data_IF_978365440354
#
_entry.id   IF_978365440354
#
_cell.length_a   1.000
_cell.length_b   1.000
_cell.length_c   1.000
_cell.angle_alpha   90.00
_cell.angle_beta   90.00
_cell.angle_gamma   90.00
#
_symmetry.space_group_name_H-M   'P 1'
#
loop_
_entity.id
_entity.type
_entity.pdbx_description
1 polymer ?
#
# COMPACT_ATOMS: atom_id res chain seq x y z
N UNK A 1 -48.05 33.31 39.85
CA UNK A 1 -47.31 34.03 39.13
C UNK A 1 -46.04 33.24 38.93
N UNK A 2 -45.42 32.90 37.67
CA UNK A 2 -44.79 31.47 37.26
C UNK A 2 -43.61 32.70 36.53
N UNK A 3 -42.69 32.54 37.28
CA UNK A 3 -41.52 32.95 36.36
C UNK A 3 -40.14 32.56 35.45
N UNK A 4 -40.70 32.32 34.39
CA UNK A 4 -39.95 31.61 33.28
C UNK A 4 -38.51 32.04 33.07
N UNK A 5 -37.59 31.53 33.87
CA UNK A 5 -36.21 32.27 33.40
C UNK A 5 -35.93 31.25 31.82
N UNK A 6 -35.26 32.42 30.90
CA UNK A 6 -34.72 32.18 29.46
C UNK A 6 -33.36 32.32 29.69
N UNK A 7 -32.67 30.86 29.11
CA UNK A 7 -31.35 30.23 29.50
C UNK A 7 -31.05 30.73 28.04
N UNK A 8 -30.19 31.93 28.14
CA UNK A 8 -29.39 32.57 27.24
C UNK A 8 -28.39 31.76 26.33
N UNK A 9 -29.21 31.44 25.04
CA UNK A 9 -27.76 30.17 24.38
C UNK A 9 -27.25 31.65 23.63
N UNK A 10 -25.86 31.50 24.10
CA UNK A 10 -24.78 32.31 23.35
C UNK A 10 -24.91 31.92 21.56
N UNK A 11 -25.09 32.25 21.08
CA UNK A 11 -25.45 32.28 19.25
C UNK A 11 -23.89 32.68 19.10
N UNK A 12 -22.60 31.79 19.12
CA UNK A 12 -21.51 31.88 18.38
C UNK A 12 -21.61 32.83 16.85
N UNK A 13 -22.10 33.94 16.55
CA UNK A 13 -21.78 34.07 15.23
C UNK A 13 -20.16 33.97 14.77
N UNK A 14 -19.90 33.34 14.33
CA UNK A 14 -18.68 32.99 13.79
C UNK A 14 -18.51 34.20 12.38
N UNK A 15 -17.48 35.17 12.43
CA UNK A 15 -17.37 35.59 11.46
C UNK A 15 -16.36 35.14 10.42
N UNK A 16 -17.08 35.25 8.45
CA UNK A 16 -16.95 34.70 7.78
C UNK A 16 -14.76 34.20 7.31
N UNK A 17 -14.30 35.66 7.91
CA UNK A 17 -12.95 35.29 8.28
C UNK A 17 -12.17 34.57 8.99
N UNK A 18 -13.23 34.45 9.93
CA UNK A 18 -12.55 33.21 11.41
C UNK A 18 -12.75 31.77 10.42
N UNK A 19 -13.80 31.59 10.20
CA UNK A 19 -14.06 30.22 8.91
C UNK A 19 -13.34 30.02 7.76
N UNK A 20 -12.82 30.50 6.96
CA UNK A 20 -11.60 30.48 6.46
C UNK A 20 -10.69 31.05 6.58
N UNK A 21 -10.20 31.36 7.63
CA UNK A 21 -8.88 30.80 8.28
C UNK A 21 -9.01 29.87 9.15
N UNK A 22 -10.01 29.35 9.73
CA UNK A 22 -9.96 27.72 10.23
C UNK A 22 -9.96 26.61 9.13
N UNK A 23 -11.11 26.99 7.86
CA UNK A 23 -10.45 26.11 7.20
C UNK A 23 -8.99 26.03 6.25
N UNK A 24 -8.87 27.08 5.93
CA UNK A 24 -6.90 26.93 5.68
C UNK A 24 -6.33 26.30 6.91
N UNK A 25 -6.21 26.83 7.77
CA UNK A 25 -5.28 25.92 9.08
C UNK A 25 -5.49 23.99 9.15
N UNK A 26 -7.36 23.65 9.17
CA UNK A 26 -7.44 22.65 8.70
C UNK A 26 -6.90 22.18 7.43
N UNK A 27 -6.80 22.52 6.17
CA UNK A 27 -6.37 22.09 4.71
C UNK A 27 -4.88 22.35 5.23
N UNK A 28 -4.26 22.82 5.85
CA UNK A 28 -2.85 23.02 6.37
C UNK A 28 -2.06 21.66 7.45
N UNK A 29 -2.99 21.54 8.03
CA UNK A 29 -2.90 20.55 9.24
C UNK A 29 -3.36 19.06 8.32
N UNK A 30 -4.32 18.72 7.58
CA UNK A 30 -4.46 17.58 6.79
C UNK A 30 -3.32 17.70 5.60
N UNK A 31 -2.82 18.69 5.07
CA UNK A 31 -1.41 18.23 4.06
C UNK A 31 -0.22 17.98 5.33
N UNK A 32 -0.20 18.17 6.34
CA UNK A 32 0.49 17.68 6.93
C UNK A 32 0.74 16.25 7.83
N UNK A 33 -0.79 15.83 7.98
CA UNK A 33 -0.62 14.45 8.39
C UNK A 33 -1.20 13.68 7.87
N UNK A 34 -0.88 13.99 6.05
CA UNK A 34 -1.10 13.16 4.69
C UNK A 34 0.70 13.07 4.67
N UNK A 35 0.74 11.72 4.66
CA UNK A 35 2.58 11.35 4.25
C UNK A 35 2.52 11.67 2.94
N UNK A 36 3.13 12.72 2.60
CA UNK A 36 3.15 13.48 0.59
C UNK A 36 2.03 13.54 0.09
N UNK A 37 1.44 14.15 -0.09
CA UNK A 37 0.46 14.62 -0.96
C UNK A 37 1.42 15.09 -2.13
N UNK A 38 2.56 14.10 -2.51
CA UNK A 38 2.89 14.91 -3.72
C UNK A 38 1.88 14.28 -4.99
N UNK A 39 1.90 15.05 -5.54
CA UNK A 39 1.52 14.94 -7.10
C UNK A 39 1.41 13.49 -7.94
N UNK A 40 0.21 12.56 -7.85
CA UNK A 40 1.36 11.72 -8.96
C UNK A 40 1.99 11.71 -10.26
N UNK A 41 2.07 12.93 -10.82
CA UNK A 41 2.50 13.75 -11.59
C UNK A 41 4.06 12.99 -11.96
N UNK A 42 4.36 12.57 -12.44
CA UNK A 42 6.54 12.16 -12.78
C UNK A 42 6.54 11.10 -11.31
N UNK A 43 6.44 10.17 -11.30
CA UNK A 43 6.52 9.62 -10.44
C UNK A 43 6.51 7.91 -11.15
N UNK A 44 7.49 7.07 -10.88
CA UNK A 44 7.37 5.60 -11.08
C UNK A 44 7.52 4.84 -10.40
N UNK A 45 5.77 4.54 -10.43
CA UNK A 45 5.50 3.38 -9.40
C UNK A 45 5.80 1.48 -10.06
N UNK A 46 5.97 0.72 -9.18
CA UNK A 46 5.68 -0.61 -9.42
C UNK A 46 4.37 -1.14 -9.94
N UNK A 47 3.88 -1.84 -11.18
CA UNK A 47 2.86 -2.22 -11.29
C UNK A 47 2.31 -4.19 -11.67
N UNK A 48 2.30 -4.55 -10.54
CA UNK A 48 1.80 -6.04 -10.90
C UNK A 48 0.51 -6.32 -11.02
N UNK A 49 1.04 -6.96 -12.54
CA UNK A 49 -0.07 -7.63 -13.44
C UNK A 49 0.44 -9.17 -13.18
N UNK A 50 -1.69 -9.56 -12.49
CA UNK A 50 -1.97 -11.21 -12.34
C UNK A 50 -2.90 -11.97 -13.69
N UNK A 51 -2.48 -13.13 -13.83
CA UNK A 51 -3.71 -13.13 -14.55
C UNK A 51 -4.23 -14.64 -13.90
N UNK A 52 -4.07 -14.64 -12.78
CA UNK A 52 -4.93 -16.25 -12.29
C UNK A 52 -5.62 -15.44 -11.07
N UNK A 53 -6.16 -14.16 -10.99
CA UNK A 53 -7.04 -13.51 -10.35
C UNK A 53 -6.71 -13.21 -8.85
N UNK A 54 -5.59 -13.39 -9.00
CA UNK A 54 -4.96 -12.75 -7.43
C UNK A 54 -4.46 -11.74 -7.02
N UNK A 55 -4.73 -10.91 -7.67
CA UNK A 55 -4.63 -9.04 -7.48
C UNK A 55 -4.47 -8.60 -5.87
N UNK A 56 -6.23 -9.12 -5.92
CA UNK A 56 -6.78 -8.98 -4.34
C UNK A 56 -5.82 -9.71 -2.89
N UNK A 57 -5.72 -10.95 -3.41
CA UNK A 57 -5.34 -11.18 -2.32
C UNK A 57 -4.20 -10.92 -2.46
N UNK A 58 -2.93 -10.47 -3.25
CA UNK A 58 -1.86 -10.18 -3.05
C UNK A 58 -1.47 -8.81 -2.49
N UNK A 59 -2.42 -8.22 -2.89
CA UNK A 59 -2.49 -6.82 -2.71
C UNK A 59 -2.62 -6.42 -0.67
N UNK A 60 -3.74 -7.93 -0.70
CA UNK A 60 -4.50 -7.38 1.39
C UNK A 60 -2.83 -8.29 1.83
N UNK A 61 -2.35 -9.15 1.20
CA UNK A 61 -1.18 -9.63 2.28
C UNK A 61 -0.22 -9.55 2.22
N UNK A 62 -0.08 -8.27 1.32
CA UNK A 62 1.45 -7.20 1.57
C UNK A 62 0.75 -5.90 2.17
N UNK A 63 -0.03 -5.31 2.31
CA UNK A 63 -0.62 -4.57 2.95
C UNK A 63 -0.73 -4.86 4.76
N UNK A 64 -1.29 -6.01 4.83
CA UNK A 64 -0.87 -6.72 5.87
C UNK A 64 0.71 -6.84 6.75
N UNK A 65 1.58 -7.17 5.65
CA UNK A 65 2.56 -7.86 6.14
C UNK A 65 3.50 -6.62 6.45
N UNK A 66 3.59 -5.28 5.84
CA UNK A 66 4.49 -3.81 5.52
C UNK A 66 3.86 -3.17 6.86
N UNK A 67 4.25 -2.65 7.42
CA UNK A 67 3.80 -1.67 8.12
C UNK A 67 3.98 -0.47 7.54
N UNK A 68 3.30 0.66 7.93
CA UNK A 68 2.67 1.65 7.52
C UNK A 68 1.98 1.57 6.16
N UNK A 69 1.25 0.83 5.94
CA UNK A 69 0.88 0.34 4.29
C UNK A 69 -0.57 0.61 4.43
N UNK A 70 -1.27 0.63 3.06
CA UNK A 70 -2.49 0.90 3.18
C UNK A 70 -3.11 0.37 1.73
N UNK A 71 -4.35 0.39 1.51
CA UNK A 71 -4.89 0.32 0.20
C UNK A 71 -5.59 1.95 -0.01
N UNK A 72 -5.64 2.58 -1.14
CA UNK A 72 -5.74 3.85 -1.40
C UNK A 72 -6.80 3.70 -2.18
N UNK A 73 -6.40 2.72 -3.43
CA UNK A 73 -7.67 2.99 -5.25
C UNK A 73 -8.06 1.53 -4.93
N UNK A 74 -9.94 0.94 -5.31
CA UNK A 74 -9.69 0.24 -5.68
C UNK A 74 -10.72 0.07 -6.91
N UNK A 75 -10.72 0.08 -8.40
CA UNK A 75 -11.48 -0.28 -9.29
C UNK A 75 -11.31 -1.79 -9.60
N UNK A 76 -12.74 -1.73 -9.79
CA UNK A 76 -13.33 -3.44 -10.32
C UNK A 76 -13.93 -3.86 -11.87
N UNK A 77 -13.53 -4.78 -12.17
CA UNK A 77 -14.03 -5.13 -13.24
C UNK A 77 -15.98 -5.30 -13.54
N UNK A 78 -16.42 -4.76 -14.21
CA UNK A 78 -18.24 -5.14 -14.46
C UNK A 78 -17.97 -6.38 -15.58
N UNK A 79 -19.44 -6.71 -15.51
CA UNK A 79 -19.72 -7.61 -16.16
C UNK A 79 -19.34 -7.59 -17.76
N UNK A 80 -19.23 -6.84 -18.51
CA UNK A 80 -18.55 -6.83 -19.74
C UNK A 80 -17.31 -6.76 -20.08
N UNK A 81 -16.69 -6.83 -18.72
CA UNK A 81 -14.83 -6.99 -18.90
C UNK A 81 -14.23 -8.24 -19.26
N UNK A 82 -12.95 -8.48 -19.75
CA UNK A 82 -12.38 -9.27 -20.09
C UNK A 82 -12.15 -10.55 -18.75
N UNK A 83 -12.39 -9.76 -17.72
CA UNK A 83 -12.06 -10.62 -16.43
C UNK A 83 -13.22 -10.84 -15.84
N UNK A 84 -13.46 -11.60 -14.67
CA UNK A 84 -14.71 -12.23 -14.06
C UNK A 84 -14.78 -10.76 -13.69
N UNK A 85 -16.37 -10.92 -13.16
CA UNK A 85 -16.88 -9.13 -12.12
C UNK A 85 -16.21 -9.43 -10.82
N UNK A 86 -16.17 -8.03 -10.48
CA UNK A 86 -15.74 -7.83 -9.33
C UNK A 86 -14.28 -8.17 -9.48
N UNK A 87 -13.60 -9.08 -9.88
CA UNK A 87 -12.12 -8.77 -10.05
C UNK A 87 -11.09 -7.62 -10.03
N UNK A 88 -10.05 -7.17 -9.80
CA UNK A 88 -9.62 -5.99 -9.46
C UNK A 88 -9.11 -5.37 -11.04
N UNK A 89 -9.67 -5.00 -11.49
CA UNK A 89 -9.70 -3.70 -12.94
C UNK A 89 -8.22 -3.03 -12.58
N UNK A 90 -8.08 -2.18 -11.72
CA UNK A 90 -6.78 -1.84 -11.33
C UNK A 90 -6.70 -0.94 -9.61
N UNK A 91 -6.10 -1.50 -8.83
CA UNK A 91 -5.76 -0.94 -7.61
C UNK A 91 -4.43 0.06 -7.69
N UNK A 92 -4.52 0.67 -6.37
CA UNK A 92 -3.30 1.66 -6.06
C UNK A 92 -3.18 1.47 -4.53
N UNK A 93 -2.25 0.95 -3.65
CA UNK A 93 -2.01 0.54 -2.15
C UNK A 93 -0.24 1.55 -2.23
N UNK A 94 -0.16 1.17 -1.00
CA UNK A 94 1.26 1.48 -0.04
C UNK A 94 1.72 0.74 0.30
N UNK A 95 3.23 0.52 0.54
CA UNK A 95 3.90 -0.54 1.31
C UNK A 95 5.01 0.26 2.11
N UNK A 96 5.35 0.04 3.56
CA UNK A 96 5.83 1.46 3.35
C UNK A 96 6.26 3.06 3.16
N UNK A 97 4.90 3.41 2.49
CA UNK A 97 5.00 4.75 2.04
C UNK A 97 5.70 4.42 0.79
N UNK A 98 6.02 3.41 -0.30
CA UNK A 98 6.39 3.10 -1.97
C UNK A 98 4.88 3.09 -2.13
N UNK A 99 4.62 3.38 -3.52
CA UNK A 99 3.69 3.24 -4.25
C UNK A 99 3.64 1.81 -5.20
N UNK A 100 2.37 1.00 -4.91
CA UNK A 100 2.30 0.23 -6.18
C UNK A 100 1.10 0.29 -6.33
N UNK A 101 0.94 -0.43 -7.76
CA UNK A 101 -0.39 -0.80 -8.55
C UNK A 101 -0.45 -1.88 -9.07
N UNK A 102 -1.40 -2.99 -9.20
CA UNK A 102 -2.33 -4.23 -9.62
C UNK A 102 -3.39 -4.34 -10.14
N UNK A 103 -3.26 -5.04 -10.92
CA UNK A 103 -4.29 -5.41 -11.73
C UNK A 103 -4.36 -7.16 -11.95
N UNK A 104 -6.38 -7.87 -12.18
CA UNK A 104 -6.42 -8.69 -12.75
C UNK A 104 -6.05 -8.97 -14.14
N UNK A 105 -5.84 -9.25 -15.05
CA UNK A 105 -5.53 -9.58 -16.39
C UNK A 105 -6.25 -10.98 -16.50
N UNK A 106 -6.65 -11.56 -18.22
CA UNK A 106 -7.08 -12.24 -18.97
C UNK A 106 -6.07 -12.98 -19.06
N UNK A 107 -5.97 -14.58 -18.81
CA UNK A 107 -4.83 -15.90 -18.63
C UNK A 107 -4.20 -15.69 -20.72
N UNK A 108 -3.99 -14.59 -20.95
CA UNK A 108 -3.99 -14.82 -22.70
C UNK A 108 -2.48 -14.58 -22.91
N UNK A 109 -1.32 -14.08 -21.97
CA UNK A 109 -0.15 -13.91 -21.73
C UNK A 109 0.93 -15.10 -21.63
N UNK A 110 2.11 -14.65 -22.50
CA UNK A 110 3.08 -16.27 -22.30
C UNK A 110 3.71 -15.90 -21.34
N UNK A 111 4.17 -14.60 -20.82
CA UNK A 111 4.74 -14.35 -19.81
C UNK A 111 4.15 -14.02 -17.92
N UNK A 112 4.62 -14.34 -17.18
CA UNK A 112 4.99 -14.04 -15.51
C UNK A 112 5.74 -13.30 -14.84
N UNK A 113 5.28 -13.31 -13.86
CA UNK A 113 6.63 -12.84 -13.04
C UNK A 113 8.05 -13.28 -13.10
N UNK A 114 9.11 -12.66 -12.89
CA UNK A 114 10.34 -12.92 -12.98
C UNK A 114 11.47 -12.51 -12.22
N UNK A 115 12.15 -13.29 -11.22
CA UNK A 115 13.05 -12.94 -10.56
C UNK A 115 13.92 -11.67 -11.24
N UNK A 116 14.06 -11.13 -12.56
CA UNK A 116 15.09 -10.62 -13.07
C UNK A 116 14.94 -9.03 -12.46
N UNK A 117 13.55 -9.30 -11.95
CA UNK A 117 12.92 -7.69 -11.41
C UNK A 117 12.75 -8.09 -9.97
N UNK A 118 13.33 -7.69 -9.24
CA UNK A 118 12.77 -7.70 -7.56
C UNK A 118 12.45 -6.45 -6.52
N UNK A 119 11.62 -6.34 -6.02
CA UNK A 119 11.08 -5.69 -4.49
C UNK A 119 12.49 -5.36 -3.76
N UNK A 120 13.60 -4.42 -3.47
CA UNK A 120 14.25 -4.71 -2.75
C UNK A 120 13.87 -3.93 -1.03
N UNK A 121 13.93 -4.92 -0.14
CA UNK A 121 13.64 -3.84 1.31
C UNK A 121 14.92 -3.76 2.10
N UNK A 122 16.09 -2.78 2.66
CA UNK A 122 16.18 -2.58 3.49
C UNK A 122 15.90 -2.61 4.69
N UNK A 123 15.79 -3.82 5.45
CA UNK A 123 15.30 -3.92 7.08
C UNK A 123 15.69 -2.90 7.99
N UNK A 124 15.30 -2.32 8.83
CA UNK A 124 15.76 -1.58 10.07
C UNK A 124 16.56 -2.73 11.10
N UNK A 125 16.05 -4.00 11.33
CA UNK A 125 16.48 -4.80 12.21
C UNK A 125 16.31 -6.30 11.80
N UNK A 126 17.34 -7.18 12.83
CA UNK A 126 17.14 -8.66 12.17
C UNK A 126 15.81 -9.73 12.44
N UNK A 127 15.03 -8.96 13.67
CA UNK A 127 13.50 -9.45 13.55
C UNK A 127 12.55 -8.94 12.60
N UNK A 128 12.86 -7.65 11.79
CA UNK A 128 12.10 -6.78 10.85
C UNK A 128 12.44 -8.05 9.42
N UNK A 129 13.79 -8.56 9.52
CA UNK A 129 14.27 -9.35 8.66
C UNK A 129 13.50 -10.65 8.64
N UNK A 130 13.72 -11.14 9.25
CA UNK A 130 13.76 -12.49 9.54
C UNK A 130 11.80 -12.62 9.26
N UNK A 131 11.36 -11.66 10.05
CA UNK A 131 9.37 -11.86 9.95
C UNK A 131 9.33 -11.72 8.61
N UNK A 132 9.83 -10.92 7.92
CA UNK A 132 9.34 -10.58 6.18
C UNK A 132 9.75 -12.03 5.75
N UNK A 133 10.88 -12.08 5.88
CA UNK A 133 11.08 -13.61 5.04
C UNK A 133 10.43 -14.57 5.52
N UNK A 134 10.44 -15.18 6.66
CA UNK A 134 9.52 -16.11 6.72
C UNK A 134 8.19 -16.09 6.08
N UNK A 135 7.49 -15.17 6.26
CA UNK A 135 6.21 -14.65 6.24
C UNK A 135 5.79 -14.99 4.21
N UNK A 136 6.72 -14.32 3.51
CA UNK A 136 7.41 -13.79 2.02
C UNK A 136 7.46 -15.18 1.54
N UNK A 137 8.15 -16.37 2.25
CA UNK A 137 8.79 -17.53 1.76
C UNK A 137 7.11 -18.38 2.08
N UNK A 138 6.35 -18.55 2.97
CA UNK A 138 5.46 -18.97 3.51
C UNK A 138 4.63 -19.59 1.75
N UNK A 139 4.42 -20.60 1.11
CA UNK A 139 3.93 -21.31 -0.10
C UNK A 139 4.95 -20.41 -1.21
N UNK A 140 5.76 -19.62 -0.94
CA UNK A 140 6.80 -19.47 -2.23
C UNK A 140 7.97 -20.75 -2.26
N UNK A 141 9.15 -19.79 -3.11
CA UNK A 141 10.67 -20.18 -3.55
C UNK A 141 11.49 -19.37 -2.98
N UNK A 142 12.36 -19.88 -2.00
CA UNK A 142 13.44 -19.28 -1.89
C UNK A 142 14.51 -19.72 -2.56
N UNK A 143 15.03 -18.66 -3.09
CA UNK A 143 16.20 -18.31 -4.38
C UNK A 143 17.31 -18.51 -3.60
N UNK A 144 17.78 -17.56 -2.28
CA UNK A 144 18.42 -17.24 -1.40
C UNK A 144 18.24 -17.46 0.19
N UNK A 145 18.75 -18.18 0.74
CA UNK A 145 18.19 -18.30 2.12
C UNK A 145 19.14 -17.38 3.24
N UNK A 146 18.79 -17.07 4.29
CA UNK A 146 19.32 -15.88 4.76
C UNK A 146 20.14 -16.65 5.23
N UNK A 147 21.27 -15.71 5.07
CA UNK A 147 22.85 -15.65 5.21
C UNK A 147 23.49 -14.10 5.07
N UNK A 148 24.65 -14.32 5.63
CA UNK A 148 25.85 -13.62 5.28
C UNK A 148 26.76 -13.79 4.06
N UNK A 149 26.47 -13.05 3.08
CA UNK A 149 26.85 -13.18 1.64
C UNK A 149 28.53 -12.53 1.34
N UNK A 150 28.91 -11.70 2.67
CA UNK A 150 30.18 -10.96 2.61
C UNK A 150 29.28 -9.12 2.14
N UNK A 151 28.60 -9.00 0.90
CA UNK A 151 28.06 -7.85 0.89
C UNK A 151 27.41 -7.08 2.33
N UNK A 152 26.61 -8.00 3.32
CA UNK A 152 25.56 -7.51 3.60
C UNK A 152 25.57 -8.78 5.14
N UNK A 153 25.04 -8.19 6.34
CA UNK A 153 25.16 -8.74 7.51
C UNK A 153 24.64 -9.51 7.31
N UNK A 154 23.20 -9.38 6.93
CA UNK A 154 22.07 -11.01 6.67
C UNK A 154 21.19 -10.34 5.19
N UNK A 155 21.26 -11.22 4.41
CA UNK A 155 20.51 -11.09 3.02
C UNK A 155 19.58 -12.00 2.90
N UNK A 156 18.36 -12.02 2.34
CA UNK A 156 17.80 -12.91 1.75
C UNK A 156 16.90 -12.88 0.41
N UNK A 157 16.59 -13.99 -0.59
CA UNK A 157 16.14 -13.50 -1.63
C UNK A 157 14.84 -14.64 -1.62
N UNK A 158 13.84 -14.36 -2.09
CA UNK A 158 12.82 -15.08 -2.22
C UNK A 158 11.61 -14.63 -3.80
N UNK A 159 11.58 -15.55 -3.75
CA UNK A 159 9.82 -15.62 -4.85
C UNK A 159 8.55 -15.78 -4.09
N UNK A 160 7.54 -14.95 -3.49
CA UNK A 160 6.31 -15.09 -2.76
C UNK A 160 5.41 -16.16 -3.11
N UNK A 161 4.43 -16.29 -2.91
CA UNK A 161 3.40 -17.55 -3.24
C UNK A 161 2.48 -17.16 -4.61
N UNK A 162 2.77 -15.60 -4.95
CA UNK A 162 2.49 -14.46 -5.68
C UNK A 162 3.40 -14.54 -7.23
N UNK A 163 3.95 -15.16 -7.14
CA UNK A 163 5.37 -15.25 -7.59
C UNK A 163 6.02 -13.81 -8.15
N UNK A 164 5.71 -13.42 -7.32
CA UNK A 164 6.60 -11.51 -6.98
C UNK A 164 7.80 -12.25 -6.57
N UNK A 165 9.08 -11.11 -6.78
CA UNK A 165 10.37 -11.98 -6.34
C UNK A 165 10.60 -10.28 -5.08
N UNK A 166 10.97 -10.49 -3.80
CA UNK A 166 12.00 -9.73 -2.82
C UNK A 166 13.05 -10.47 -2.43
N UNK A 167 13.96 -8.89 -2.38
CA UNK A 167 15.28 -9.24 -1.72
C UNK A 167 15.04 -8.31 -0.80
N UNK A 168 16.10 -9.17 0.66
CA UNK A 168 16.16 -8.35 2.20
C UNK A 168 17.45 -8.70 2.12
N UNK A 169 17.64 -6.99 2.93
CA UNK A 169 18.56 -6.70 3.20
C UNK A 169 18.80 -6.49 4.70
N UNK A 170 20.23 -6.60 5.39
CA UNK A 170 20.23 -5.85 6.74
C UNK A 170 21.54 -5.60 6.81
N UNK A 171 21.88 -4.69 6.43
CA UNK A 171 23.30 -4.08 6.96
C UNK A 171 24.30 -4.20 8.30
#
# INVERSE_FOLDING_TARGET
MIVISCNNTKNETYNLAEIKNLQKENDSLKNMLLPNNVPMKNQINTFLTFQDNNAENAMNFYVELFDNSKIIEVVRWGKEGPVEEGKIMHATFSLNGSLFMCSDSPPIHNWNFSPAVSNYIDCENESELERLFSKLSENGNVTMPLNNYGFSQKFGWVIDQFGVSWQLNLQ
#
